data_IF_286102684519
#
_entry.id   IF_286102684519
#
_cell.length_a   1.000
_cell.length_b   1.000
_cell.length_c   1.000
_cell.angle_alpha   90.00
_cell.angle_beta   90.00
_cell.angle_gamma   90.00
#
_symmetry.space_group_name_H-M   'P 1'
#
loop_
_entity.id
_entity.type
_entity.pdbx_description
1 polymer ?
#
# COMPACT_ATOMS: atom_id res chain seq x y z
N UNK A 1 -7.11 -3.36 27.66
CA UNK A 1 -7.02 -4.15 26.90
C UNK A 1 -7.59 -3.78 25.33
N UNK A 2 -8.35 -2.88 25.60
CA UNK A 2 -8.89 -1.71 24.22
C UNK A 2 -7.57 -1.38 23.65
N UNK A 3 -6.70 -0.63 24.16
CA UNK A 3 -5.97 0.38 23.76
C UNK A 3 -5.06 -0.58 22.64
N UNK A 4 -4.66 -1.89 23.34
CA UNK A 4 -4.01 -2.67 22.62
C UNK A 4 -4.19 -3.70 21.13
N UNK A 5 -5.74 -3.53 21.52
CA UNK A 5 -6.03 -3.92 20.12
C UNK A 5 -6.30 -3.15 19.56
N UNK A 6 -6.44 -1.79 19.76
CA UNK A 6 -6.86 -0.59 18.67
C UNK A 6 -4.77 -0.65 18.11
N UNK A 7 -4.07 -1.06 19.03
CA UNK A 7 -2.97 -0.75 18.61
C UNK A 7 -2.30 -1.80 17.31
N UNK A 8 -2.67 -2.84 17.61
CA UNK A 8 -2.69 -4.30 16.81
C UNK A 8 -3.54 -3.84 15.36
N UNK A 9 -4.75 -3.53 15.50
CA UNK A 9 -5.63 -3.02 14.21
C UNK A 9 -4.96 -1.92 13.76
N UNK A 10 -4.57 -0.90 14.19
CA UNK A 10 -3.60 0.16 13.82
C UNK A 10 -2.25 -0.59 12.68
N UNK A 11 -1.83 -1.18 13.32
CA UNK A 11 -0.56 -2.44 12.54
C UNK A 11 -1.11 -2.67 11.55
N UNK A 12 -2.48 -3.75 11.48
CA UNK A 12 -3.01 -4.29 10.17
C UNK A 12 -3.40 -3.28 9.21
N UNK A 13 -3.86 -2.02 9.71
CA UNK A 13 -4.48 -1.42 8.95
C UNK A 13 -3.57 -0.55 8.02
N UNK A 14 -2.04 -0.65 9.00
CA UNK A 14 -1.00 -0.01 8.42
C UNK A 14 -0.47 -0.76 7.15
N UNK A 15 -0.64 -2.04 7.36
CA UNK A 15 0.01 -3.28 6.17
C UNK A 15 0.12 -2.27 5.09
N UNK A 16 1.53 -2.04 4.65
CA UNK A 16 1.77 -1.44 2.69
C UNK A 16 2.16 -3.00 2.60
N UNK A 17 1.85 -3.21 1.04
CA UNK A 17 2.00 -4.46 0.10
C UNK A 17 3.28 -4.15 0.07
N UNK A 18 4.46 -4.62 0.60
CA UNK A 18 6.10 -4.79 0.01
C UNK A 18 6.44 -4.30 -2.16
N UNK A 19 7.40 -3.33 -1.90
CA UNK A 19 7.84 -3.39 -3.21
C UNK A 19 8.76 -4.63 -3.49
N UNK A 20 8.49 -5.93 -4.58
CA UNK A 20 9.17 -6.41 -4.63
C UNK A 20 10.70 -7.32 -5.56
N UNK A 21 11.02 -5.70 -6.15
CA UNK A 21 12.32 -5.58 -7.04
C UNK A 21 13.04 -5.39 -6.14
N UNK A 22 14.10 -6.12 -6.68
CA UNK A 22 15.44 -5.78 -5.94
C UNK A 22 16.26 -4.42 -6.55
N UNK A 23 16.53 -3.13 -5.39
CA UNK A 23 16.62 -1.80 -5.57
C UNK A 23 18.48 -1.99 -6.19
N UNK A 24 18.86 -1.09 -7.21
CA UNK A 24 20.10 -1.49 -7.06
C UNK A 24 20.77 -0.71 -6.32
N UNK A 25 21.68 -1.16 -5.65
CA UNK A 25 23.17 -1.11 -4.87
C UNK A 25 22.99 0.68 -4.84
N UNK A 26 23.17 1.36 -3.50
CA UNK A 26 23.51 2.74 -4.01
C UNK A 26 22.20 3.98 -4.26
N UNK A 27 21.34 2.71 -4.69
CA UNK A 27 20.01 4.12 -5.03
C UNK A 27 19.07 4.84 -3.90
N UNK A 28 19.62 5.90 -3.64
CA UNK A 28 18.89 6.57 -2.73
C UNK A 28 17.42 6.62 -2.45
N UNK A 29 16.30 6.35 -1.60
CA UNK A 29 14.92 7.03 -1.60
C UNK A 29 15.12 8.35 -1.30
N UNK A 30 14.12 9.25 -1.83
CA UNK A 30 13.98 10.49 -1.54
C UNK A 30 12.43 10.89 -1.18
N UNK A 31 12.48 11.97 -0.80
CA UNK A 31 10.76 12.23 -0.38
C UNK A 31 10.20 13.00 -0.83
N UNK A 32 8.74 12.81 -0.82
CA UNK A 32 8.03 13.47 -2.15
C UNK A 32 6.35 13.78 -1.89
N UNK A 33 6.22 14.78 -2.77
CA UNK A 33 4.95 14.77 -2.07
C UNK A 33 3.92 14.82 -3.54
N UNK A 34 2.68 14.35 -3.55
CA UNK A 34 1.94 13.87 -5.07
C UNK A 34 0.80 14.72 -4.36
N UNK A 35 0.20 15.93 -5.00
CA UNK A 35 -0.84 16.50 -4.39
C UNK A 35 -1.93 16.51 -5.46
N UNK A 36 -3.05 16.54 -5.05
CA UNK A 36 -4.17 16.01 -6.31
C UNK A 36 -5.45 17.51 -5.88
N UNK A 37 -5.62 17.89 -6.80
CA UNK A 37 -6.15 19.44 -7.15
C UNK A 37 -7.59 18.98 -7.44
N UNK A 38 -7.68 19.60 -8.60
CA UNK A 38 -9.54 19.60 -9.08
C UNK A 38 -9.49 18.28 -10.03
N UNK A 39 -10.44 17.54 -10.04
CA UNK A 39 -11.16 16.44 -10.97
C UNK A 39 -12.42 17.11 -11.75
N UNK A 40 -12.01 17.11 -13.39
CA UNK A 40 -13.28 17.55 -13.76
C UNK A 40 -13.40 16.26 -15.07
N UNK A 41 -14.85 16.07 -14.71
CA UNK A 41 -14.86 15.11 -15.93
C UNK A 41 -16.60 15.16 -15.91
N UNK A 42 -16.97 14.59 -16.94
CA UNK A 42 -18.62 14.60 -17.62
C UNK A 42 -19.27 13.50 -16.94
N UNK A 43 -18.68 12.42 -16.70
CA UNK A 43 -19.47 11.25 -16.01
C UNK A 43 -19.35 11.76 -14.57
N UNK A 44 -19.28 12.52 -14.01
CA UNK A 44 -19.64 12.59 -12.40
C UNK A 44 -20.80 13.16 -12.69
N UNK A 45 -21.90 12.51 -11.06
CA UNK A 45 -23.36 13.11 -10.86
C UNK A 45 -23.39 13.79 -10.09
N UNK A 46 -23.71 15.06 -10.57
CA UNK A 46 -24.05 16.37 -9.80
C UNK A 46 -24.66 15.97 -8.45
N UNK A 47 -23.84 16.30 -7.02
CA UNK A 47 -24.66 16.00 -5.65
C UNK A 47 -24.44 14.74 -5.07
N UNK A 48 -23.36 13.78 -5.75
CA UNK A 48 -23.09 12.38 -5.44
C UNK A 48 -21.33 12.98 -4.51
N UNK A 49 -21.31 11.87 -3.71
CA UNK A 49 -19.84 12.31 -3.07
C UNK A 49 -18.93 10.92 -3.41
N UNK A 50 -17.81 11.99 -4.08
CA UNK A 50 -17.09 10.33 -4.33
C UNK A 50 -15.40 11.00 -3.73
N UNK A 51 -14.61 10.03 -3.52
CA UNK A 51 -13.37 10.12 -2.88
C UNK A 51 -12.15 9.62 -4.52
N UNK A 52 -10.81 10.36 -3.67
CA UNK A 52 -9.80 9.37 -4.71
C UNK A 52 -8.76 8.41 -3.71
N UNK A 53 -8.55 6.98 -4.34
CA UNK A 53 -7.97 6.61 -3.85
C UNK A 53 -6.17 6.69 -4.68
N UNK A 54 -5.57 6.57 -3.88
CA UNK A 54 -3.69 6.47 -4.35
C UNK A 54 -3.18 5.22 -3.98
N UNK A 55 -2.45 4.65 -5.20
CA UNK A 55 -1.79 3.39 -4.96
C UNK A 55 -0.25 3.25 -5.64
N UNK A 56 0.51 2.81 -5.34
CA UNK A 56 2.02 2.68 -6.49
C UNK A 56 1.45 1.15 -7.54
N UNK A 57 1.94 1.41 -8.44
CA UNK A 57 1.97 0.28 -9.70
C UNK A 57 3.25 -0.10 -10.55
N UNK A 58 3.79 -1.27 -10.40
CA UNK A 58 4.71 -1.22 -11.19
C UNK A 58 4.24 -1.93 -12.24
N UNK A 59 4.76 -0.98 -13.87
CA UNK A 59 4.49 -1.17 -14.86
C UNK A 59 5.02 -2.59 -15.44
N UNK A 60 6.72 -2.76 -14.88
CA UNK A 60 7.40 -4.07 -15.19
C UNK A 60 6.08 -5.44 -14.78
N UNK A 61 5.92 -5.56 -13.59
CA UNK A 61 5.47 -6.52 -13.11
C UNK A 61 4.00 -6.94 -13.02
N UNK A 62 3.21 -5.68 -13.62
CA UNK A 62 2.05 -5.32 -13.62
C UNK A 62 0.81 -6.08 -12.21
N UNK A 63 1.74 -5.50 -11.03
CA UNK A 63 1.44 -5.51 -9.77
C UNK A 63 1.45 -4.09 -8.98
N UNK A 64 0.32 -3.84 -8.20
CA UNK A 64 0.10 -3.02 -7.04
C UNK A 64 0.34 -3.23 -6.31
N UNK A 65 1.36 -2.16 -5.46
CA UNK A 65 2.17 -2.08 -4.10
C UNK A 65 2.05 -1.36 -3.06
N UNK A 66 2.49 -1.13 -2.26
CA UNK A 66 2.55 0.33 -1.14
C UNK A 66 1.67 -0.10 -0.39
N UNK A 67 1.37 1.08 0.32
CA UNK A 67 0.01 1.19 1.69
C UNK A 67 -0.94 2.07 0.71
N UNK A 68 -2.29 1.64 0.25
CA UNK A 68 -3.26 2.72 -0.28
C UNK A 68 -3.55 3.65 1.02
N UNK A 69 -4.18 4.87 -0.14
CA UNK A 69 -4.35 5.84 1.02
C UNK A 69 -5.76 7.11 0.29
N UNK A 70 -6.61 6.69 1.10
CA UNK A 70 -7.68 7.47 0.16
C UNK A 70 -8.03 9.30 0.85
N UNK A 71 -8.44 10.06 -0.47
CA UNK A 71 -8.85 11.31 0.33
C UNK A 71 -9.86 11.28 1.03
N UNK A 72 -9.90 12.94 1.50
CA UNK A 72 -11.76 13.30 2.24
C UNK A 72 -12.52 13.08 0.95
N UNK A 73 -13.50 13.23 1.71
CA UNK A 73 -15.08 12.91 0.51
C UNK A 73 -15.38 14.15 -0.08
N UNK A 74 -15.16 14.30 -1.21
CA UNK A 74 -15.62 15.40 -1.68
C UNK A 74 -17.25 15.43 -2.78
N UNK A 75 -17.86 16.61 -2.75
CA UNK A 75 -19.69 16.37 -3.49
C UNK A 75 -19.32 16.89 -4.62
N UNK A 76 -19.32 16.34 -5.83
CA UNK A 76 -19.38 16.97 -7.00
C UNK A 76 -20.95 18.10 -7.42
N UNK A 77 -19.81 19.27 -7.84
CA UNK A 77 -20.57 20.34 -7.98
C UNK A 77 -20.05 20.65 -9.55
N UNK A 78 -20.84 20.83 -10.55
CA UNK A 78 -20.78 21.08 -11.72
C UNK A 78 -19.95 20.78 -12.42
N UNK A 79 -20.14 19.03 -12.46
CA UNK A 79 -19.06 18.60 -13.24
C UNK A 79 -17.43 18.07 -12.58
N UNK A 80 -17.53 19.00 -10.99
CA UNK A 80 -15.68 18.72 -10.58
C UNK A 80 -15.85 18.23 -9.60
N UNK A 81 -14.90 17.81 -8.65
CA UNK A 81 -14.38 17.56 -7.43
C UNK A 81 -13.21 18.68 -7.13
N UNK A 82 -13.15 19.20 -5.91
CA UNK A 82 -12.26 19.88 -5.14
C UNK A 82 -11.86 18.85 -3.96
N UNK A 83 -10.65 18.24 -4.53
CA UNK A 83 -9.56 18.05 -2.79
C UNK A 83 -8.42 18.75 -2.47
N UNK A 84 -7.78 19.52 -3.09
CA UNK A 84 -6.37 20.03 -2.91
C UNK A 84 -5.74 19.47 -1.82
N UNK A 85 -5.81 17.94 -1.70
CA UNK A 85 -4.62 17.12 -0.75
C UNK A 85 -3.93 17.13 -1.10
N UNK A 86 -2.81 16.55 -0.39
CA UNK A 86 -1.50 16.14 -0.46
C UNK A 86 -0.93 14.87 0.25
N UNK A 87 -0.30 14.14 -0.46
CA UNK A 87 -0.12 12.79 0.05
C UNK A 87 1.44 12.50 -0.24
N UNK A 88 2.65 12.00 1.01
CA UNK A 88 3.29 12.14 1.54
C UNK A 88 3.87 10.77 1.62
N UNK A 89 5.34 10.39 0.55
CA UNK A 89 6.13 9.50 0.58
C UNK A 89 7.31 9.62 0.43
N UNK A 90 7.82 8.06 0.50
CA UNK A 90 9.55 8.16 0.11
C UNK A 90 9.56 6.84 -0.79
N UNK A 91 10.16 6.97 -1.72
CA UNK A 91 11.01 6.22 -2.50
C UNK A 91 12.25 6.18 -3.55
N UNK A 92 12.68 5.10 -3.60
CA UNK A 92 14.09 5.36 -5.15
C UNK A 92 12.86 5.48 -5.98
N UNK A 93 12.97 6.77 -6.77
CA UNK A 93 12.66 6.49 -8.33
C UNK A 93 12.84 5.99 -9.17
N UNK A 94 11.91 4.76 -10.14
CA UNK A 94 12.27 4.21 -11.10
C UNK A 94 11.66 4.38 -12.33
N UNK A 95 11.95 4.26 -13.65
CA UNK A 95 10.95 4.36 -14.50
C UNK A 95 9.61 3.40 -15.00
N UNK A 96 9.39 2.68 -13.88
CA UNK A 96 8.74 1.19 -14.19
C UNK A 96 7.33 1.66 -12.89
N UNK A 97 7.73 2.62 -11.69
CA UNK A 97 7.30 2.86 -10.84
C UNK A 97 5.90 3.71 -10.88
N UNK A 98 5.16 3.71 -11.38
CA UNK A 98 3.67 4.67 -11.27
C UNK A 98 3.02 5.19 -9.90
N UNK A 99 2.69 6.13 -10.01
CA UNK A 99 1.64 6.25 -8.97
C UNK A 99 -0.17 6.35 -9.99
N UNK A 100 -1.19 5.61 -9.45
CA UNK A 100 -2.25 5.20 -9.86
C UNK A 100 -3.55 6.14 -8.75
N UNK A 101 -4.25 6.98 -9.83
CA UNK A 101 -5.04 7.49 -8.56
C UNK A 101 -6.31 6.88 -8.93
N UNK A 102 -7.18 6.48 -8.60
CA UNK A 102 -8.83 5.71 -8.71
C UNK A 102 -10.16 6.78 -8.17
N UNK A 103 -10.66 7.11 -9.06
CA UNK A 103 -11.95 7.94 -8.65
C UNK A 103 -12.82 7.17 -8.25
N UNK A 104 -13.39 7.49 -7.08
CA UNK A 104 -14.58 6.35 -6.54
C UNK A 104 -15.29 6.82 -6.26
N UNK A 105 -16.91 6.78 -6.86
CA UNK A 105 -18.10 7.24 -6.12
C UNK A 105 -18.34 6.23 -4.90
N UNK A 106 -18.45 7.09 -3.94
CA UNK A 106 -18.93 6.52 -2.56
C UNK A 106 -20.60 6.82 -2.62
N UNK A 107 -20.98 4.96 -2.45
CA UNK A 107 -22.53 4.44 -2.19
C UNK A 107 -22.74 3.91 -0.86
N UNK A 108 -23.19 4.72 0.44
CA UNK A 108 -23.30 4.55 1.31
C UNK A 108 -21.89 4.04 2.18
N UNK A 109 -20.72 3.33 1.79
CA UNK A 109 -19.69 2.54 2.16
C UNK A 109 -19.68 1.49 1.78
N UNK A 110 -20.79 1.08 1.51
CA UNK A 110 -20.80 -0.37 0.88
C UNK A 110 -21.25 -0.49 -0.60
N UNK A 111 -21.24 0.06 -1.19
CA UNK A 111 -21.43 0.00 -3.33
C UNK A 111 -20.76 1.06 -3.69
N UNK A 112 -19.45 1.06 -3.18
CA UNK A 112 -18.37 1.96 -3.70
C UNK A 112 -17.97 1.70 -5.41
N UNK A 113 -18.34 2.76 -6.15
CA UNK A 113 -18.27 2.21 -7.92
C UNK A 113 -16.72 3.24 -8.08
N UNK A 114 -15.36 2.46 -9.06
CA UNK A 114 -14.62 3.00 -9.61
C UNK A 114 -15.37 3.73 -10.96
N UNK A 115 -15.05 4.88 -11.26
CA UNK A 115 -15.71 5.69 -12.22
C UNK A 115 -14.69 6.29 -13.11
N UNK A 116 -13.74 6.66 -12.44
CA UNK A 116 -12.39 6.42 -14.05
C UNK A 116 -11.16 6.55 -12.71
N UNK A 117 -9.97 6.69 -13.74
CA UNK A 117 -8.64 6.27 -13.31
C UNK A 117 -7.39 7.19 -13.87
N UNK A 118 -6.74 7.89 -13.49
CA UNK A 118 -5.37 8.38 -14.05
C UNK A 118 -4.07 7.25 -13.75
N UNK A 119 -2.87 7.96 -14.49
CA UNK A 119 -1.57 7.14 -13.93
C UNK A 119 -0.58 8.78 -14.30
N UNK A 120 0.13 8.55 -13.26
CA UNK A 120 1.50 9.24 -13.30
C UNK A 120 2.78 8.74 -13.30
N UNK A 121 3.64 8.60 -14.09
CA UNK A 121 4.75 8.23 -14.39
C UNK A 121 5.81 8.99 -13.60
N UNK A 122 6.58 8.70 -12.91
CA UNK A 122 7.19 9.10 -11.75
C UNK A 122 8.63 9.12 -12.64
N UNK A 123 9.34 8.59 -13.60
CA UNK A 123 10.78 8.32 -13.82
C UNK A 123 10.90 9.30 -15.40
N UNK A 124 9.89 10.33 -15.65
CA UNK A 124 9.73 10.87 -16.35
C UNK A 124 10.72 12.34 -16.20
N UNK A 125 9.76 12.71 -14.89
CA UNK A 125 9.10 14.04 -14.09
C UNK A 125 10.58 14.47 -12.86
N UNK A 126 11.33 13.28 -12.74
CA UNK A 126 12.33 13.07 -11.67
C UNK A 126 13.10 14.55 -11.56
N UNK A 127 13.95 15.03 -12.45
CA UNK A 127 15.67 15.52 -12.84
C UNK A 127 15.03 16.80 -12.35
N UNK A 128 14.14 17.48 -12.59
CA UNK A 128 13.62 18.83 -12.26
C UNK A 128 12.44 19.06 -11.48
N UNK A 129 11.57 18.18 -10.26
CA UNK A 129 11.19 18.54 -9.51
C UNK A 129 10.91 19.54 -9.02
N UNK A 130 9.59 20.60 -8.66
CA UNK A 130 10.18 22.10 -7.88
C UNK A 130 9.71 21.51 -6.22
N UNK A 131 10.17 21.74 -5.56
CA UNK A 131 10.71 21.85 -4.09
C UNK A 131 9.26 22.05 -3.53
N UNK A 132 8.37 21.09 -2.54
CA UNK A 132 7.24 21.81 -1.68
C UNK A 132 7.33 22.57 -0.91
N UNK A 133 8.03 23.22 -0.69
CA UNK A 133 7.96 24.61 -0.32
C UNK A 133 8.06 25.83 -1.13
N UNK A 134 7.43 25.42 -2.42
CA UNK A 134 7.39 26.50 -3.68
C UNK A 134 6.19 26.45 -4.53
N UNK A 135 5.29 25.18 -3.57
CA UNK A 135 4.17 24.25 -4.58
C UNK A 135 3.16 25.56 -5.15
N UNK A 136 2.87 26.74 -4.12
CA UNK A 136 1.77 27.94 -4.96
C UNK A 136 2.59 28.23 -6.24
N UNK A 137 4.11 27.88 -7.12
CA UNK A 137 4.12 28.56 -8.09
C UNK A 137 4.55 27.49 -8.80
N UNK A 138 4.38 26.37 -8.49
CA UNK A 138 4.64 25.04 -9.70
C UNK A 138 3.49 24.92 -10.26
N UNK A 139 3.22 24.55 -11.49
CA UNK A 139 2.13 24.51 -12.44
C UNK A 139 1.69 22.83 -12.12
N UNK A 140 0.64 22.89 -12.07
CA UNK A 140 -0.03 21.48 -12.03
C UNK A 140 -0.51 21.29 -13.23
N UNK A 141 -0.05 19.63 -13.32
CA UNK A 141 -0.21 18.59 -14.13
C UNK A 141 -1.49 18.17 -14.83
N UNK A 142 -2.09 18.34 -15.99
CA UNK A 142 -3.38 18.13 -16.05
C UNK A 142 -3.23 16.49 -16.94
N UNK A 143 -3.55 15.41 -15.89
CA UNK A 143 -3.44 14.07 -16.39
C UNK A 143 -4.72 13.51 -16.73
N UNK A 144 -4.90 12.88 -18.16
CA UNK A 144 -5.71 11.85 -18.65
C UNK A 144 -6.58 11.43 -17.76
N UNK A 145 -8.04 10.76 -17.88
CA UNK A 145 -9.19 10.46 -16.92
C UNK A 145 -9.37 9.21 -17.63
N UNK A 146 -9.34 7.75 -16.88
CA UNK A 146 -9.67 6.70 -18.56
C UNK A 146 -11.27 5.76 -17.59
N UNK A 147 -11.63 5.16 -18.06
CA UNK A 147 -13.31 4.69 -17.45
C UNK A 147 -12.71 3.65 -16.54
N UNK A 148 -13.57 3.51 -15.82
CA UNK A 148 -13.55 2.14 -14.73
C UNK A 148 -12.55 2.40 -13.99
N UNK A 149 -11.98 1.09 -13.78
CA UNK A 149 -11.19 0.89 -12.51
C UNK A 149 -9.52 0.27 -13.08
N UNK A 150 -8.85 0.87 -12.16
CA UNK A 150 -7.40 1.01 -12.70
C UNK A 150 -6.65 -1.04 -12.62
N UNK A 151 -7.68 -1.26 -12.07
CA UNK A 151 -7.05 -3.31 -11.52
C UNK A 151 -7.49 -3.66 -12.91
N UNK A 152 -7.80 -3.07 -14.04
CA UNK A 152 -7.23 -3.64 -15.78
C UNK A 152 -6.40 -3.36 -15.93
N UNK A 153 -5.05 -2.76 -15.12
CA UNK A 153 -3.45 -3.13 -15.45
C UNK A 153 -2.80 -4.17 -15.04
N UNK A 154 -3.83 -5.14 -14.70
CA UNK A 154 -3.13 -6.53 -13.68
C UNK A 154 -3.60 -7.48 -14.94
N UNK A 155 -4.43 -7.00 -16.12
CA UNK A 155 -4.61 -7.79 -17.29
C UNK A 155 -3.95 -6.92 -18.91
N UNK A 156 -3.97 -5.66 -18.62
CA UNK A 156 -3.17 -5.46 -19.85
C UNK A 156 -2.00 -4.28 -19.44
N UNK A 157 -1.12 -4.75 -20.12
CA UNK A 157 0.49 -4.20 -19.93
C UNK A 157 0.53 -3.17 -20.29
N UNK A 158 -0.08 -2.70 -20.78
CA UNK A 158 0.19 -1.18 -21.88
C UNK A 158 -0.72 -0.01 -21.21
N UNK A 159 -0.28 1.06 -20.80
CA UNK A 159 -0.97 1.94 -20.72
C UNK A 159 -1.48 2.93 -21.64
N UNK A 160 -1.14 2.54 -23.05
CA UNK A 160 -1.29 3.09 -24.30
C UNK A 160 -2.77 2.90 -24.53
N UNK A 161 -3.42 1.77 -24.07
CA UNK A 161 -4.55 1.04 -24.75
C UNK A 161 -5.86 1.14 -24.58
N UNK A 162 -5.89 2.76 -23.83
CA UNK A 162 -7.07 3.12 -23.07
C UNK A 162 -7.27 4.55 -23.93
N UNK A 163 -8.90 4.56 -24.16
CA UNK A 163 -9.37 5.51 -24.85
C UNK A 163 -9.94 6.54 -23.56
N UNK A 164 -9.01 7.66 -23.38
CA UNK A 164 -9.33 8.21 -22.19
C UNK A 164 -10.40 8.95 -21.95
N UNK A 165 -11.20 9.57 -21.17
CA UNK A 165 -12.43 10.20 -21.02
C UNK A 165 -12.38 12.12 -21.19
N UNK A 166 -13.70 12.69 -21.58
CA UNK A 166 -13.59 14.00 -21.29
C UNK A 166 -13.33 14.75 -20.22
N UNK A 167 -12.09 15.02 -19.91
CA UNK A 167 -12.02 15.49 -18.85
C UNK A 167 -10.29 15.41 -18.24
N UNK A 168 -10.14 15.77 -17.20
CA UNK A 168 -8.98 15.65 -16.33
C UNK A 168 -8.92 15.71 -15.09
N UNK A 169 -8.19 15.12 -14.62
CA UNK A 169 -7.43 15.66 -12.54
C UNK A 169 -6.34 16.63 -13.40
N UNK A 170 -6.35 17.45 -11.96
CA UNK A 170 -4.82 18.44 -11.77
C UNK A 170 -4.28 18.17 -10.64
N UNK A 171 -2.71 17.65 -10.89
CA UNK A 171 -1.84 16.52 -9.80
C UNK A 171 -0.78 17.55 -9.95
N UNK A 172 0.10 17.02 -8.84
CA UNK A 172 1.17 18.27 -9.23
C UNK A 172 2.27 16.43 -8.44
N UNK A 173 4.02 16.07 -8.71
CA UNK A 173 4.44 15.52 -8.06
C UNK A 173 5.98 16.84 -7.63
N UNK A 174 6.04 16.92 -6.60
CA UNK A 174 7.17 17.51 -6.02
C UNK A 174 8.15 17.01 -4.70
N UNK A 175 9.18 17.50 -4.90
CA UNK A 175 10.41 16.95 -4.31
C UNK A 175 9.93 17.47 -2.31
N UNK A 176 10.29 16.78 -1.54
CA UNK A 176 10.25 17.19 -0.31
C UNK A 176 11.47 16.50 0.81
N UNK A 177 12.68 17.18 0.49
CA UNK A 177 13.92 16.46 0.87
C UNK A 177 13.97 16.54 2.39
N UNK A 178 12.95 17.24 3.24
CA UNK A 178 12.26 17.55 4.66
C UNK A 178 11.84 15.93 5.29
N UNK A 179 11.51 14.85 4.41
CA UNK A 179 11.03 14.01 4.31
C UNK A 179 12.21 12.64 5.09
N UNK A 180 12.75 13.22 4.55
CA UNK A 180 14.53 12.28 4.23
C UNK A 180 15.14 12.27 5.87
N UNK A 181 14.42 12.99 6.72
CA UNK A 181 14.82 13.26 8.08
C UNK A 181 14.12 12.26 9.02
N UNK A 182 12.96 11.95 8.55
CA UNK A 182 12.11 10.65 9.27
C UNK A 182 11.55 9.90 8.98
N UNK A 183 11.67 9.56 7.60
CA UNK A 183 11.89 8.29 6.74
C UNK A 183 12.09 6.65 7.38
N UNK A 184 12.65 6.58 8.18
CA UNK A 184 12.91 5.70 9.06
C UNK A 184 11.43 4.85 9.80
N UNK A 185 10.83 5.98 9.82
CA UNK A 185 9.25 5.93 10.81
C UNK A 185 8.17 5.03 9.78
N UNK A 186 8.36 5.10 8.18
CA UNK A 186 7.06 4.41 7.81
C UNK A 186 7.88 3.95 6.68
N UNK A 187 6.56 3.06 6.17
CA UNK A 187 7.66 2.00 4.42
C UNK A 187 7.64 2.83 3.66
N UNK A 188 8.71 2.20 3.01
CA UNK A 188 9.00 3.36 1.69
C UNK A 188 7.86 2.74 0.71
N UNK A 189 7.13 3.75 -0.13
CA UNK A 189 6.16 3.56 -0.97
C UNK A 189 4.84 3.77 -0.14
N UNK A 190 4.56 3.90 0.87
CA UNK A 190 3.79 4.30 1.73
C UNK A 190 3.03 6.20 1.62
N UNK A 191 2.02 5.63 0.98
CA UNK A 191 0.91 6.98 1.06
C UNK A 191 0.58 7.53 2.47
N UNK A 192 1.11 8.98 2.88
CA UNK A 192 0.40 9.63 4.02
C UNK A 192 -0.41 10.63 3.88
N UNK A 193 -1.34 11.28 4.39
CA UNK A 193 -1.76 11.98 4.16
C UNK A 193 -0.81 13.33 5.77
N UNK A 194 -0.87 14.63 5.28
CA UNK A 194 0.13 15.71 5.97
C UNK A 194 -0.98 15.58 7.53
N UNK A 195 -1.80 15.13 7.49
CA UNK A 195 -2.55 15.37 9.07
C UNK A 195 -2.65 13.13 9.60
N UNK A 196 -1.67 12.67 9.11
CA UNK A 196 -1.53 11.30 9.55
C UNK A 196 -0.53 11.18 10.37
N UNK A 197 -0.72 10.57 11.57
CA UNK A 197 0.10 10.48 12.92
C UNK A 197 0.91 9.36 11.92
N UNK A 198 2.10 9.45 12.47
CA UNK A 198 3.42 8.94 12.06
C UNK A 198 3.65 8.68 13.63
N UNK A 199 4.10 7.35 14.25
CA UNK A 199 5.15 7.12 15.66
C UNK A 199 5.99 7.46 15.35
N UNK A 200 6.45 7.82 16.62
CA UNK A 200 7.65 8.69 16.59
C UNK A 200 8.48 9.70 15.76
N UNK A 201 7.08 10.61 14.95
CA UNK A 201 7.38 11.53 14.45
C UNK A 201 6.90 12.55 15.25
N UNK A 202 7.54 13.77 15.65
CA UNK A 202 6.73 14.95 16.32
C UNK A 202 6.03 15.58 15.66
N UNK A 203 4.74 15.97 16.11
CA UNK A 203 3.51 16.65 15.41
C UNK A 203 3.98 18.02 15.03
N UNK A 204 4.77 18.87 15.80
CA UNK A 204 5.38 20.76 15.17
C UNK A 204 6.39 20.74 14.57
N UNK A 205 6.49 19.25 13.53
CA UNK A 205 7.77 18.89 12.30
C UNK A 205 7.96 17.84 11.98
N UNK A 206 8.42 17.85 11.15
CA UNK A 206 9.73 16.62 10.09
C UNK A 206 10.47 16.34 11.21
N UNK A 207 10.75 16.10 12.36
CA UNK A 207 11.53 16.07 13.34
C UNK A 207 11.37 14.46 14.21
N UNK A 208 12.46 13.70 14.61
CA UNK A 208 12.37 12.76 15.19
C UNK A 208 11.80 12.99 16.71
N UNK A 209 10.39 12.27 17.33
CA UNK A 209 9.98 12.45 18.91
C UNK A 209 11.17 12.31 19.65
N UNK A 210 11.10 12.69 20.86
CA UNK A 210 12.31 13.02 21.84
C UNK A 210 12.31 11.39 22.18
N UNK A 211 13.51 10.77 22.39
CA UNK A 211 13.34 9.53 22.79
C UNK A 211 13.24 9.19 24.32
N UNK A 212 12.48 8.05 23.99
CA UNK A 212 12.50 7.61 25.48
C UNK A 212 13.70 6.39 25.95
N UNK A 213 13.93 6.60 27.29
CA UNK A 213 14.63 5.48 27.27
C UNK A 213 14.48 4.02 27.13
N UNK A 214 16.16 3.48 26.54
CA UNK A 214 15.84 2.12 26.16
C UNK A 214 15.06 1.40 27.38
N UNK A 215 14.25 0.64 26.96
CA UNK A 215 14.09 -0.61 28.20
C UNK A 215 14.53 -1.77 27.36
N UNK A 216 15.42 -2.24 28.13
CA UNK A 216 15.79 -3.85 27.68
C UNK A 216 14.81 -4.75 28.26
N UNK A 217 14.10 -5.50 27.19
CA UNK A 217 13.53 -7.00 27.68
C UNK A 217 14.15 -7.96 26.78
N UNK A 218 13.67 -9.21 27.62
CA UNK A 218 14.04 -10.09 26.64
C UNK A 218 12.11 -11.66 26.76
N UNK A 219 12.40 -12.03 25.59
CA UNK A 219 10.62 -12.94 25.58
C UNK A 219 11.31 -14.26 25.89
N UNK A 220 11.09 -14.85 26.64
CA UNK A 220 11.28 -16.52 26.94
C UNK A 220 10.43 -17.23 26.67
N UNK A 221 10.67 -18.16 26.35
CA UNK A 221 9.82 -19.70 25.58
C UNK A 221 8.60 -19.34 25.22
N UNK A 222 8.54 -18.53 23.76
CA UNK A 222 7.99 -18.64 22.72
C UNK A 222 7.34 -19.83 21.89
N UNK A 223 6.08 -20.12 22.43
CA UNK A 223 5.69 -21.86 21.68
C UNK A 223 4.61 -20.95 20.58
N UNK A 224 4.57 -21.85 19.73
CA UNK A 224 3.58 -21.55 18.49
C UNK A 224 2.99 -22.61 18.31
N UNK A 225 1.52 -22.61 18.28
CA UNK A 225 0.68 -23.99 17.86
C UNK A 225 -0.23 -23.25 16.32
N UNK A 226 0.06 -23.41 15.28
CA UNK A 226 -0.53 -23.07 13.94
C UNK A 226 -1.92 -24.26 13.70
N UNK A 227 -3.00 -23.94 14.57
CA UNK A 227 -4.27 -24.52 14.05
C UNK A 227 -5.22 -24.90 15.57
N UNK A 228 -6.42 -25.04 15.29
CA UNK A 228 -7.68 -24.58 16.16
C UNK A 228 -7.41 -26.01 17.09
N UNK A 229 -8.13 -25.53 18.40
CA UNK A 229 -8.04 -26.55 19.39
C UNK A 229 -8.66 -27.85 19.17
N UNK A 230 -8.41 -28.86 20.06
CA UNK A 230 -9.55 -30.23 19.76
C UNK A 230 -8.74 -31.26 19.08
N UNK A 231 -8.43 -31.95 19.01
CA UNK A 231 -8.04 -32.99 18.37
C UNK A 231 -9.03 -33.84 17.83
N UNK A 232 -9.26 -33.76 16.29
CA UNK A 232 -10.02 -34.07 15.76
C UNK A 232 -10.06 -33.76 14.48
N UNK A 233 -10.80 -34.79 13.11
CA UNK A 233 -11.10 -34.29 11.97
C UNK A 233 -11.15 -32.71 11.79
N UNK A 234 -11.10 -31.94 12.87
CA UNK A 234 -10.88 -30.42 12.19
C UNK A 234 -9.80 -29.63 11.70
N UNK A 235 -8.61 -30.69 11.86
CA UNK A 235 -7.33 -30.39 11.48
C UNK A 235 -7.71 -29.87 9.86
N UNK A 236 -8.39 -30.52 9.17
CA UNK A 236 -8.81 -30.26 7.76
C UNK A 236 -8.97 -28.50 7.14
N UNK A 237 -9.33 -27.73 8.18
CA UNK A 237 -9.55 -26.47 7.97
C UNK A 237 -8.98 -25.67 8.88
N UNK A 238 -7.08 -25.65 8.69
CA UNK A 238 -6.00 -24.78 9.19
C UNK A 238 -6.12 -23.17 8.04
N UNK A 239 -5.74 -22.52 8.06
CA UNK A 239 -5.75 -21.25 7.66
C UNK A 239 -4.31 -21.96 6.65
N UNK A 240 -3.58 -22.63 6.29
CA UNK A 240 -2.27 -23.00 5.71
C UNK A 240 -3.40 -23.94 4.78
N UNK A 241 -4.07 -24.71 5.10
CA UNK A 241 -4.67 -25.33 4.11
C UNK A 241 -5.69 -24.45 2.38
N UNK A 242 -6.79 -23.64 3.81
CA UNK A 242 -7.21 -22.64 2.72
C UNK A 242 -6.51 -21.78 1.94
N UNK A 243 -5.40 -21.14 2.15
CA UNK A 243 -4.42 -20.72 1.53
C UNK A 243 -3.49 -21.29 0.19
N UNK A 244 -3.36 -22.60 0.68
CA UNK A 244 -3.11 -23.53 -0.52
C UNK A 244 -4.18 -23.46 -1.35
N UNK A 245 -5.46 -23.81 -0.74
CA UNK A 245 -6.45 -24.37 -1.77
C UNK A 245 -6.76 -22.98 -2.63
N UNK A 246 -6.95 -21.81 -2.05
CA UNK A 246 -6.97 -20.91 -2.79
C UNK A 246 -5.99 -20.24 -3.89
N UNK A 247 -4.32 -20.07 -3.46
CA UNK A 247 -3.37 -20.06 -4.70
C UNK A 247 -3.11 -20.73 -5.18
N UNK A 248 -3.58 -22.82 -4.88
CA UNK A 248 -3.86 -24.16 -6.00
C UNK A 248 -4.77 -23.34 -7.21
N UNK A 249 -5.98 -22.66 -6.75
CA UNK A 249 -6.82 -22.38 -7.89
C UNK A 249 -6.91 -21.08 -8.40
N UNK A 250 -6.38 -20.22 -8.05
CA UNK A 250 -5.88 -18.97 -8.84
C UNK A 250 -4.63 -19.15 -9.35
N UNK A 251 -3.58 -19.95 -9.14
CA UNK A 251 -2.34 -20.58 -10.07
C UNK A 251 -3.08 -21.02 -11.68
N UNK A 252 -4.30 -22.06 -10.86
CA UNK A 252 -4.58 -23.46 -12.14
C UNK A 252 -5.59 -22.00 -13.13
N UNK A 253 -6.24 -21.02 -12.69
CA UNK A 253 -6.71 -19.98 -13.29
C UNK A 253 -5.77 -19.27 -14.48
N UNK A 254 -4.83 -18.90 -13.61
CA UNK A 254 -3.86 -18.67 -14.47
C UNK A 254 -2.84 -19.00 -15.41
N UNK A 255 -2.89 -20.18 -15.20
CA UNK A 255 -1.79 -20.82 -16.00
C UNK A 255 -2.70 -21.69 -16.97
N UNK A 256 -4.32 -21.51 -17.22
CA UNK A 256 -4.99 -21.84 -18.30
C UNK A 256 -4.82 -23.72 -18.19
N UNK A 257 -3.76 -24.27 -16.85
CA UNK A 257 -3.79 -26.03 -17.81
C UNK A 257 -3.66 -26.19 -16.37
N UNK A 258 -4.96 -27.34 -16.46
CA UNK A 258 -5.02 -28.35 -15.29
C UNK A 258 -4.47 -29.42 -15.86
N UNK A 259 -3.62 -29.81 -14.53
CA UNK A 259 -2.80 -31.17 -14.62
C UNK A 259 -3.44 -31.51 -13.10
N UNK A 260 -4.03 -33.04 -13.73
CA UNK A 260 -4.63 -33.05 -12.27
C UNK A 260 -3.35 -33.58 -11.23
N UNK A 261 -3.29 -33.14 -10.36
CA UNK A 261 -2.95 -33.43 -9.14
C UNK A 261 -1.53 -32.84 -8.40
N UNK A 262 -1.48 -31.87 -9.37
CA UNK A 262 -0.36 -30.46 -8.64
C UNK A 262 -1.09 -29.74 -7.89
N UNK A 263 -1.06 -29.26 -6.58
CA UNK A 263 -1.50 -28.30 -5.58
C UNK A 263 0.30 -27.71 -5.02
N UNK A 264 -0.22 -26.80 -4.56
CA UNK A 264 0.85 -25.70 -4.19
C UNK A 264 1.00 -26.24 -2.53
N UNK A 265 2.34 -26.10 -2.40
CA UNK A 265 2.96 -26.73 -0.91
C UNK A 265 3.25 -25.56 0.08
N UNK A 266 2.99 -25.19 1.32
CA UNK A 266 4.52 -24.99 1.64
C UNK A 266 5.65 -25.73 2.27
N UNK A 267 6.81 -24.47 1.69
CA UNK A 267 7.75 -24.72 1.64
C UNK A 267 8.70 -24.57 2.34
N UNK A 268 7.96 -23.54 3.36
CA UNK A 268 8.72 -22.62 4.54
C UNK A 268 7.70 -22.17 5.48
N UNK A 269 8.43 -22.23 6.84
CA UNK A 269 7.81 -21.05 7.75
C UNK A 269 8.74 -20.31 8.56
N UNK A 270 8.24 -19.08 8.43
CA UNK A 270 9.14 -18.23 8.87
C UNK A 270 8.29 -17.54 9.95
N UNK A 271 8.76 -17.25 11.55
CA UNK A 271 8.43 -15.86 12.43
C UNK A 271 9.34 -14.99 11.75
N UNK A 272 8.74 -13.60 12.15
CA UNK A 272 9.44 -12.31 12.04
C UNK A 272 9.44 -11.70 13.75
N UNK A 273 9.99 -11.71 14.47
CA UNK A 273 10.50 -10.94 15.55
C UNK A 273 10.71 -9.58 15.51
N UNK A 274 10.09 -8.04 15.56
CA UNK A 274 10.87 -7.38 15.52
C UNK A 274 9.57 -6.22 16.25
N UNK A 275 10.22 -5.15 16.37
CA UNK A 275 10.25 -3.95 16.97
C UNK A 275 9.03 -3.08 15.89
N UNK A 276 7.95 -2.30 15.77
CA UNK A 276 7.23 -2.08 14.98
C UNK A 276 6.21 -0.62 15.87
N UNK A 277 6.49 0.34 15.16
CA UNK A 277 6.31 1.68 15.55
C UNK A 277 4.32 1.34 14.74
N UNK A 278 3.82 0.60 14.42
CA UNK A 278 2.21 0.46 13.45
C UNK A 278 2.65 0.21 12.14
N UNK A 279 3.18 1.18 11.56
CA UNK A 279 3.62 1.52 10.01
C UNK A 279 4.83 0.61 9.46
N UNK A 280 6.28 0.28 10.20
CA UNK A 280 7.42 -0.52 9.92
C UNK A 280 8.04 -0.51 11.13
N UNK A 281 8.86 -1.80 10.82
CA UNK A 281 9.86 -2.01 11.75
C UNK A 281 10.83 -0.84 11.79
N UNK A 282 11.00 -0.58 13.03
CA UNK A 282 12.11 0.51 13.81
C UNK A 282 13.60 -0.15 13.51
N UNK A 283 13.51 -1.55 13.70
CA UNK A 283 15.02 -1.91 12.92
C UNK A 283 14.59 -3.36 12.23
N UNK A 284 15.58 -4.05 11.91
CA UNK A 284 15.21 -5.27 11.08
C UNK A 284 14.82 -6.32 11.68
N UNK A 285 13.83 -6.67 11.62
CA UNK A 285 13.23 -7.61 12.19
C UNK A 285 13.70 -9.55 12.23
N UNK A 286 14.34 -9.87 13.42
CA UNK A 286 14.77 -11.46 13.23
C UNK A 286 13.48 -12.75 12.90
N UNK A 287 14.19 -12.73 11.93
CA UNK A 287 13.36 -13.59 10.66
C UNK A 287 14.07 -14.95 11.50
N UNK A 288 13.15 -16.14 11.93
CA UNK A 288 13.80 -17.32 12.50
C UNK A 288 12.93 -18.51 11.17
N UNK A 289 13.48 -19.25 11.11
CA UNK A 289 12.59 -20.88 10.52
C UNK A 289 11.99 -21.74 11.39
N UNK A 290 10.70 -22.09 11.04
CA UNK A 290 9.78 -22.69 11.78
C UNK A 290 9.93 -24.14 11.39
N UNK A 291 10.41 -24.91 12.76
CA UNK A 291 10.61 -26.51 11.85
C UNK A 291 9.70 -27.49 12.29
N UNK A 292 8.34 -28.19 11.69
CA UNK A 292 7.60 -28.56 12.51
C UNK A 292 8.00 -29.76 13.62
N UNK A 293 7.53 -29.83 14.56
CA UNK A 293 7.77 -30.58 16.08
C UNK A 293 6.76 -31.56 15.62
N UNK A 294 6.87 -32.94 15.37
CA UNK A 294 6.19 -34.02 15.38
C UNK A 294 6.12 -34.68 16.47
N UNK A 295 5.20 -34.41 17.73
CA UNK A 295 5.13 -34.79 18.74
C UNK A 295 4.81 -36.40 19.05
N UNK A 296 5.95 -36.65 19.14
CA UNK A 296 6.02 -38.37 19.24
C UNK A 296 5.71 -38.48 21.00
N UNK A 297 4.22 -39.00 20.89
CA UNK A 297 4.01 -39.61 22.32
C UNK A 297 4.90 -40.21 22.98
N UNK A 298 5.74 -39.59 23.89
CA UNK A 298 6.31 -41.03 25.49
C UNK A 298 5.52 -41.01 26.03
N UNK A 299 4.49 -41.75 25.80
CA UNK A 299 4.02 -43.13 26.56
C UNK A 299 4.55 -44.45 26.38
N UNK A 300 5.41 -44.61 26.51
CA UNK A 300 6.37 -45.82 27.26
C UNK A 300 4.97 -47.08 27.83
#
# INVERSE_FOLDING_TARGET
MEERQAWYQRFLDGRSSPFTRPIPPGTVSDGFVYEIGKVQLRELEEGKSYYVHCYFYDGERNHFFGRDNQSSIAVCTRKTLIFEEAFFFHAPITAAVHIVLEVVRSHNGYDDLSVAWSVLEMGGQVRSLPYYGQHQQAPRLKQKLYPGSPKFLLISKTLTSFTGLEGAVETRLLAHPTLNAVQDFFPEYGLFHGHDEIPGVARDGLARGKGVPRVMGYIDGVGLTLGGGGGGETGKYTVENIVEEMMTQDWTYRANELKPGQRMEVIERRMRVGVHNGLAYISSPLTVHLVPQVWKDQRS
#
